data_IF_727649783249
#
_entry.id   IF_727649783249
#
_cell.length_a   1.000
_cell.length_b   1.000
_cell.length_c   1.000
_cell.angle_alpha   90.00
_cell.angle_beta   90.00
_cell.angle_gamma   90.00
#
_symmetry.space_group_name_H-M   'P 1'
#
loop_
_entity.id
_entity.type
_entity.pdbx_description
1 polymer ?
#
# COMPACT_ATOMS: atom_id res chain seq x y z
N UNK A 1 -4.84 -31.18 2.95
CA UNK A 1 -4.89 -29.95 3.73
C UNK A 1 -4.12 -28.83 2.44
N UNK A 2 -4.45 -27.97 2.54
CA UNK A 2 -4.63 -26.84 1.71
C UNK A 2 -3.85 -26.20 2.60
N UNK A 3 -2.13 -25.75 2.44
CA UNK A 3 -1.51 -24.71 3.17
C UNK A 3 -1.94 -23.31 2.52
N UNK A 4 -1.79 -22.38 3.23
CA UNK A 4 -2.30 -20.91 3.31
C UNK A 4 -0.56 -20.74 3.24
N UNK A 5 -0.56 -20.45 2.02
CA UNK A 5 0.95 -19.58 1.33
C UNK A 5 1.13 -18.46 1.58
N UNK A 6 2.06 -18.12 2.45
CA UNK A 6 2.87 -16.62 2.66
C UNK A 6 3.64 -17.07 3.17
N UNK A 7 4.76 -17.88 1.99
CA UNK A 7 6.50 -17.71 2.07
C UNK A 7 6.45 -16.86 1.05
N UNK A 8 7.98 -16.81 0.65
CA UNK A 8 8.67 -16.12 -0.67
C UNK A 8 8.57 -17.09 -1.26
N UNK A 9 8.97 -18.39 -1.26
CA UNK A 9 9.64 -19.14 -1.96
C UNK A 9 8.36 -20.24 -2.43
N UNK A 10 7.11 -20.53 -1.67
CA UNK A 10 5.99 -20.62 -2.43
C UNK A 10 5.50 -19.65 -3.31
N UNK A 11 5.57 -18.83 -3.55
CA UNK A 11 5.26 -17.73 -4.53
C UNK A 11 6.07 -17.39 -6.03
N UNK A 12 7.34 -18.19 -5.28
CA UNK A 12 8.54 -17.99 -6.32
C UNK A 12 8.17 -19.38 -7.24
N UNK A 13 7.78 -20.34 -7.14
CA UNK A 13 7.66 -21.57 -6.93
C UNK A 13 6.15 -21.29 -7.90
N UNK A 14 5.02 -20.89 -7.53
CA UNK A 14 3.92 -20.95 -8.49
C UNK A 14 4.03 -19.67 -9.46
N UNK A 15 5.39 -18.87 -9.33
CA UNK A 15 5.49 -18.24 -11.02
C UNK A 15 6.19 -18.69 -12.01
N UNK A 16 7.34 -19.32 -11.06
CA UNK A 16 8.00 -20.08 -12.37
C UNK A 16 7.19 -21.04 -12.52
N UNK A 17 6.60 -22.17 -11.90
CA UNK A 17 5.20 -22.96 -12.91
C UNK A 17 4.34 -22.48 -13.77
N UNK A 18 3.79 -21.15 -13.65
CA UNK A 18 2.99 -20.04 -14.45
C UNK A 18 4.30 -20.00 -15.76
N UNK A 19 4.89 -18.85 -15.62
CA UNK A 19 6.40 -19.11 -16.72
C UNK A 19 6.49 -20.17 -17.40
N UNK A 20 5.92 -21.28 -17.15
CA UNK A 20 6.60 -22.57 -17.57
C UNK A 20 5.13 -23.03 -18.42
N UNK A 21 3.79 -21.90 -18.31
CA UNK A 21 2.90 -22.33 -19.22
C UNK A 21 1.87 -23.47 -18.59
N UNK A 22 2.18 -24.13 -17.11
CA UNK A 22 1.59 -25.28 -16.47
C UNK A 22 -0.06 -24.31 -16.02
N UNK A 23 -0.84 -25.67 -15.81
CA UNK A 23 -2.62 -24.96 -15.79
C UNK A 23 -2.82 -24.71 -14.20
N UNK A 24 -3.26 -23.30 -14.02
CA UNK A 24 -3.50 -22.71 -12.39
C UNK A 24 -3.83 -24.21 -11.34
N UNK A 25 -4.69 -25.38 -11.98
CA UNK A 25 -5.18 -26.50 -11.16
C UNK A 25 -4.20 -26.98 -11.27
N UNK A 26 -3.01 -27.49 -11.77
CA UNK A 26 -1.78 -28.22 -11.70
C UNK A 26 -1.03 -27.74 -11.11
N UNK A 27 -0.29 -26.26 -10.71
CA UNK A 27 0.32 -25.54 -9.96
C UNK A 27 -0.47 -25.29 -8.50
N UNK A 28 -1.50 -25.46 -8.58
CA UNK A 28 -2.65 -25.37 -6.86
C UNK A 28 -2.04 -26.98 -7.01
N UNK A 29 -1.67 -28.12 -7.57
CA UNK A 29 -2.29 -29.77 -6.90
C UNK A 29 -0.03 -29.69 -6.35
N UNK A 30 0.62 -29.43 -7.19
CA UNK A 30 1.85 -29.51 -7.30
C UNK A 30 2.65 -28.24 -6.27
N UNK A 31 2.46 -27.03 -5.81
CA UNK A 31 2.41 -26.75 -4.67
C UNK A 31 1.92 -26.27 -3.50
N UNK A 32 0.97 -27.24 -2.91
CA UNK A 32 -0.31 -27.27 -2.57
C UNK A 32 -1.10 -26.07 -1.94
N UNK A 33 -0.66 -24.73 -2.76
CA UNK A 33 -1.18 -23.65 -2.78
C UNK A 33 -2.87 -23.98 -2.97
N UNK A 34 -3.94 -23.11 -1.95
CA UNK A 34 -5.18 -22.98 -2.77
C UNK A 34 -5.32 -22.59 -4.05
N UNK A 35 -6.08 -23.01 -4.73
CA UNK A 35 -5.87 -22.34 -6.26
C UNK A 35 -6.54 -20.77 -6.48
N UNK A 36 -7.71 -20.72 -5.52
CA UNK A 36 -8.28 -18.92 -5.47
C UNK A 36 -6.50 -18.19 -4.67
N UNK A 37 -5.63 -18.80 -4.63
CA UNK A 37 -4.10 -17.84 -3.70
C UNK A 37 -3.59 -17.86 -4.83
N UNK A 38 -3.43 -18.98 -6.25
CA UNK A 38 -2.79 -19.01 -7.19
C UNK A 38 -3.30 -18.26 -8.21
N UNK A 39 -4.65 -18.05 -8.60
CA UNK A 39 -4.97 -17.37 -9.32
C UNK A 39 -5.21 -15.61 -9.17
N UNK A 40 -5.10 -15.01 -8.01
CA UNK A 40 -5.14 -14.25 -7.44
C UNK A 40 -3.29 -13.83 -7.53
N UNK A 41 -2.17 -14.55 -7.73
CA UNK A 41 -1.16 -14.03 -7.40
C UNK A 41 -0.51 -13.64 -8.57
N UNK A 42 -1.34 -14.83 -9.48
CA UNK A 42 -1.46 -14.79 -11.61
C UNK A 42 -1.86 -13.22 -11.73
N UNK A 43 -2.95 -13.16 -11.34
CA UNK A 43 -3.55 -11.99 -11.59
C UNK A 43 -2.06 -10.82 -11.04
N UNK A 44 -1.89 -10.61 -10.02
CA UNK A 44 -0.84 -9.84 -9.34
C UNK A 44 0.21 -9.65 -10.60
N UNK A 45 0.24 -10.49 -10.96
CA UNK A 45 2.27 -10.70 -11.71
C UNK A 45 1.98 -10.21 -13.41
N UNK A 46 0.80 -10.74 -13.71
CA UNK A 46 -0.21 -10.08 -14.93
C UNK A 46 -0.07 -8.77 -14.65
N UNK A 47 -0.46 -8.09 -13.58
CA UNK A 47 -1.13 -6.64 -13.45
C UNK A 47 0.47 -5.46 -13.03
N UNK A 48 1.75 -6.16 -12.31
CA UNK A 48 2.63 -5.53 -12.12
C UNK A 48 3.80 -5.72 -13.46
N UNK A 49 3.44 -6.72 -14.40
CA UNK A 49 4.28 -6.24 -15.77
C UNK A 49 5.28 -7.24 -16.03
N UNK A 50 4.98 -8.81 -15.26
CA UNK A 50 5.62 -10.30 -15.01
C UNK A 50 7.08 -10.03 -15.35
N UNK A 51 7.95 -8.72 -14.65
CA UNK A 51 9.22 -8.56 -14.35
C UNK A 51 9.70 -9.02 -12.61
N UNK A 52 8.41 -7.86 -11.83
CA UNK A 52 8.36 -8.11 -10.40
C UNK A 52 7.46 -9.38 -9.69
N UNK A 53 8.44 -10.31 -9.17
CA UNK A 53 7.67 -11.06 -7.73
C UNK A 53 6.70 -10.28 -7.36
N UNK A 54 5.49 -10.63 -6.42
CA UNK A 54 4.50 -9.70 -6.27
C UNK A 54 4.59 -9.54 -4.54
N UNK A 55 5.64 -9.13 -4.01
CA UNK A 55 5.72 -8.69 -2.86
C UNK A 55 4.72 -8.54 -2.04
N UNK A 56 4.79 -8.65 -0.95
CA UNK A 56 3.35 -8.22 0.09
C UNK A 56 3.32 -7.15 0.01
N UNK A 57 2.08 -6.24 -0.43
CA UNK A 57 1.74 -4.48 -0.54
C UNK A 57 2.20 -4.18 1.00
N UNK A 58 2.31 -2.93 1.21
CA UNK A 58 2.70 -2.76 2.76
C UNK A 58 1.14 -2.36 3.01
N UNK A 59 1.05 -2.64 4.16
CA UNK A 59 -0.49 -2.04 5.00
C UNK A 59 -0.69 -0.88 4.58
N UNK A 60 -1.10 -0.15 3.77
CA UNK A 60 -1.75 0.82 3.77
C UNK A 60 -2.50 1.53 5.05
N UNK A 61 -1.35 2.17 5.86
CA UNK A 61 -2.27 2.76 7.42
C UNK A 61 -3.29 3.95 7.08
N UNK A 62 -4.20 4.22 7.47
CA UNK A 62 -4.89 5.32 7.13
C UNK A 62 -3.90 6.68 7.78
N UNK A 63 -3.65 7.66 6.37
CA UNK A 63 -2.77 8.71 6.64
C UNK A 63 -3.37 9.74 7.20
N UNK A 64 -3.66 9.70 8.67
CA UNK A 64 -3.97 11.23 9.23
C UNK A 64 -3.30 12.30 9.62
N UNK A 65 -2.43 12.87 8.90
CA UNK A 65 -1.84 13.98 8.87
C UNK A 65 -3.01 15.06 9.81
N UNK A 66 -4.06 15.00 9.25
CA UNK A 66 -5.04 15.92 10.15
C UNK A 66 -6.54 15.33 10.22
N UNK A 67 -7.13 15.99 10.69
CA UNK A 67 -8.20 15.20 11.24
C UNK A 67 -9.20 15.72 10.83
N UNK A 68 -9.97 15.24 10.21
CA UNK A 68 -11.56 15.61 9.51
C UNK A 68 -12.33 17.08 9.97
N UNK A 69 -12.49 17.46 11.35
CA UNK A 69 -12.53 18.54 11.60
C UNK A 69 -11.47 19.53 11.46
N UNK A 70 -10.10 19.16 11.67
CA UNK A 70 -9.28 20.51 11.27
C UNK A 70 -9.00 20.51 9.84
N UNK A 71 -9.94 19.97 8.74
CA UNK A 71 -9.40 19.56 7.26
C UNK A 71 -11.68 20.88 7.31
N UNK A 72 -12.24 20.38 7.71
CA UNK A 72 -13.33 21.37 7.65
C UNK A 72 -13.10 22.70 8.16
N UNK A 73 -12.39 23.19 8.91
CA UNK A 73 -12.27 24.33 9.37
C UNK A 73 -11.30 25.10 8.79
N UNK A 74 -10.10 24.66 8.11
CA UNK A 74 -9.43 25.15 7.00
C UNK A 74 -10.28 25.67 5.92
N UNK A 75 -10.97 24.34 5.28
CA UNK A 75 -12.26 24.67 4.35
C UNK A 75 -12.90 25.80 4.48
N UNK A 76 -13.32 25.76 5.79
CA UNK A 76 -14.16 27.37 6.09
C UNK A 76 -13.38 28.66 6.51
N UNK A 77 -12.10 28.81 6.83
CA UNK A 77 -11.26 29.11 6.81
C UNK A 77 -10.73 30.03 5.22
N UNK A 78 -10.49 28.94 4.21
CA UNK A 78 -10.50 29.38 2.87
C UNK A 78 -11.50 29.89 2.03
N UNK A 79 -12.77 29.69 2.63
CA UNK A 79 -14.08 29.61 1.84
C UNK A 79 -13.88 31.42 2.39
N UNK A 80 -14.39 31.72 3.97
CA UNK A 80 -14.28 32.62 4.21
C UNK A 80 -13.22 34.08 3.46
N UNK A 81 -12.15 33.92 3.31
CA UNK A 81 -10.96 34.22 3.19
C UNK A 81 -10.47 33.94 1.89
N UNK A 82 -10.62 33.78 0.71
CA UNK A 82 -9.77 33.34 -0.50
C UNK A 82 -8.00 33.70 -0.30
N UNK A 83 -7.59 34.56 -0.50
CA UNK A 83 -5.99 35.44 0.11
C UNK A 83 -6.09 35.34 0.93
N UNK A 84 -6.36 33.83 1.96
CA UNK A 84 -5.56 33.78 2.94
C UNK A 84 -4.09 32.71 2.37
N UNK A 85 -3.49 33.09 3.10
CA UNK A 85 -1.93 31.92 2.81
C UNK A 85 -1.70 31.31 3.71
N UNK A 86 -1.04 29.97 3.52
CA UNK A 86 -1.03 28.90 4.83
C UNK A 86 -0.51 29.55 5.91
N UNK A 87 0.26 30.43 5.81
CA UNK A 87 1.08 31.02 7.07
C UNK A 87 -0.07 31.48 8.02
N UNK A 88 -0.56 32.28 7.04
CA UNK A 88 -1.72 32.80 7.82
C UNK A 88 -3.35 32.09 8.44
N UNK A 89 -3.43 30.74 7.79
CA UNK A 89 -4.11 29.89 8.61
C UNK A 89 -3.68 29.45 9.48
N UNK A 90 -2.26 28.86 9.68
CA UNK A 90 -1.46 28.53 10.77
C UNK A 90 -1.01 28.98 11.71
N UNK A 91 -0.89 30.96 11.57
CA UNK A 91 -1.25 31.60 13.14
C UNK A 91 -2.60 31.37 13.06
N UNK A 92 -3.50 31.47 13.04
CA UNK A 92 -5.21 31.79 13.07
C UNK A 92 -4.89 30.81 14.21
N UNK A 93 -4.85 29.73 13.85
CA UNK A 93 -4.84 28.28 15.11
C UNK A 93 -3.49 27.41 15.74
N UNK A 94 -3.05 27.61 16.14
CA UNK A 94 -1.19 27.07 16.34
C UNK A 94 -1.30 25.19 16.82
N UNK A 95 -3.14 25.00 17.02
CA UNK A 95 -3.53 23.56 17.21
C UNK A 95 -3.12 22.82 16.07
N UNK A 96 -3.24 23.52 15.06
CA UNK A 96 -2.92 22.61 13.80
C UNK A 96 -1.51 21.56 13.75
N UNK A 97 -0.02 22.49 14.97
CA UNK A 97 1.31 21.75 14.52
C UNK A 97 1.35 20.22 14.92
N UNK A 98 0.20 19.75 15.90
CA UNK A 98 0.64 18.96 16.94
C UNK A 98 1.08 17.26 16.39
N UNK A 99 1.42 17.05 15.32
CA UNK A 99 1.19 15.82 14.36
C UNK A 99 2.39 16.21 13.59
N UNK A 100 3.25 16.88 13.33
CA UNK A 100 4.57 16.51 12.45
C UNK A 100 5.49 16.34 12.69
N UNK A 101 5.46 15.19 13.82
CA UNK A 101 6.93 14.77 14.13
C UNK A 101 6.64 13.01 13.97
N UNK A 102 7.32 12.30 12.81
CA UNK A 102 7.70 11.07 12.43
C UNK A 102 7.64 10.35 11.02
N UNK A 103 8.23 11.48 10.11
CA UNK A 103 8.13 10.65 8.98
C UNK A 103 9.55 11.14 8.21
N UNK A 104 10.84 11.87 9.03
CA UNK A 104 11.89 12.39 8.20
C UNK A 104 12.92 12.40 9.43
N UNK A 105 13.26 10.96 9.67
CA UNK A 105 14.42 11.09 10.42
C UNK A 105 15.27 9.62 9.91
N UNK A 106 15.21 8.75 8.96
CA UNK A 106 16.31 7.83 8.89
C UNK A 106 16.07 7.81 7.41
N UNK A 107 16.63 7.92 6.32
CA UNK A 107 17.63 7.81 4.83
C UNK A 107 19.04 8.18 4.85
N UNK A 108 20.32 6.96 5.35
CA UNK A 108 21.55 7.69 5.09
C UNK A 108 21.46 7.71 3.43
N UNK A 109 21.88 8.95 3.42
CA UNK A 109 22.14 8.86 1.92
C UNK A 109 23.65 7.89 2.06
N UNK A 110 24.28 7.28 0.74
CA UNK A 110 25.00 6.55 0.53
C UNK A 110 26.38 7.28 0.71
#
# INVERSE_FOLDING_TARGET
MSRMVTTRDDIAAVIALYKANHVLREISAQTGVALRVVQNLVKRFRDLGEEEFPAPLPKSGRPKLLSPRTLKDISRQVRSNPSLTAREVKERKPSYESRLVTLCSTSPAR
#
